data_IF_981275979853
#
_entry.id   IF_981275979853
#
_cell.length_a   1.000
_cell.length_b   1.000
_cell.length_c   1.000
_cell.angle_alpha   90.00
_cell.angle_beta   90.00
_cell.angle_gamma   90.00
#
_symmetry.space_group_name_H-M   'P 1'
#
loop_
_entity.id
_entity.type
_entity.pdbx_description
1 polymer ?
#
# COMPACT_ATOMS: atom_id res chain seq x y z
N UNK A 1 12.13 18.57 -25.25
CA UNK A 1 12.71 16.71 -25.24
C UNK A 1 11.42 17.00 -24.32
N UNK A 2 10.19 16.63 -24.35
CA UNK A 2 8.97 16.19 -23.44
C UNK A 2 9.08 15.04 -22.59
N UNK A 3 9.58 15.27 -21.40
CA UNK A 3 9.54 13.83 -20.54
C UNK A 3 8.65 13.01 -20.52
N UNK A 4 8.45 11.49 -20.93
CA UNK A 4 7.76 11.15 -20.94
C UNK A 4 7.13 10.59 -19.45
N UNK A 5 6.67 11.31 -18.62
CA UNK A 5 6.71 10.25 -16.99
C UNK A 5 5.38 9.06 -17.74
N UNK A 6 5.71 8.45 -17.97
CA UNK A 6 5.28 7.06 -17.99
C UNK A 6 4.44 6.62 -16.49
N UNK A 7 3.10 6.80 -16.46
CA UNK A 7 2.16 6.99 -15.16
C UNK A 7 2.14 5.23 -14.84
N UNK A 8 1.98 4.52 -14.11
CA UNK A 8 1.29 3.33 -13.53
C UNK A 8 2.07 2.08 -13.48
N UNK A 9 3.20 2.17 -12.73
CA UNK A 9 3.34 1.36 -12.06
C UNK A 9 3.15 1.65 -10.25
N UNK A 10 1.27 1.60 -10.01
CA UNK A 10 1.35 2.70 -8.77
C UNK A 10 1.49 1.43 -7.69
N UNK A 11 2.48 1.29 -7.59
CA UNK A 11 2.48 0.41 -6.02
C UNK A 11 2.38 1.27 -5.06
N UNK A 12 0.60 1.03 -4.96
CA UNK A 12 -0.07 1.62 -3.91
C UNK A 12 0.51 0.92 -1.94
N UNK A 13 1.69 1.51 -1.92
CA UNK A 13 2.02 0.90 -0.67
C UNK A 13 1.19 2.11 0.28
N UNK A 14 0.05 1.18 1.18
CA UNK A 14 -0.72 1.97 2.57
C UNK A 14 0.19 1.00 3.77
N UNK A 15 0.17 1.95 4.70
CA UNK A 15 0.31 1.99 5.67
C UNK A 15 -0.54 1.86 6.98
N UNK A 16 -1.15 0.82 7.67
CA UNK A 16 -2.02 0.76 8.84
C UNK A 16 -1.85 0.88 9.70
N UNK A 17 -2.33 2.34 10.57
CA UNK A 17 -1.97 2.20 12.29
C UNK A 17 -3.05 1.45 12.79
N UNK A 18 -4.07 1.40 12.27
CA UNK A 18 -5.15 0.51 13.14
C UNK A 18 -5.85 -0.68 12.99
N UNK A 19 -6.22 -1.65 13.75
CA UNK A 19 -6.77 -2.71 13.46
C UNK A 19 -8.18 -2.46 11.55
N UNK A 20 -8.73 -1.34 12.06
CA UNK A 20 -10.12 -1.33 11.07
C UNK A 20 -9.24 -0.84 9.71
N UNK A 21 -8.03 0.04 9.99
CA UNK A 21 -7.41 0.24 8.51
C UNK A 21 -6.92 -0.68 7.66
N UNK A 22 -5.92 -1.82 8.47
CA UNK A 22 -5.53 -2.89 8.58
C UNK A 22 -6.48 -4.13 7.65
N UNK A 23 -7.44 -4.01 8.29
CA UNK A 23 -8.95 -5.04 7.62
C UNK A 23 -9.15 -4.30 6.51
N UNK A 24 -9.50 -3.25 5.92
CA UNK A 24 -9.95 -2.32 4.79
C UNK A 24 -8.70 -2.89 4.09
N UNK A 25 -7.52 -2.62 4.06
CA UNK A 25 -6.34 -2.84 2.98
C UNK A 25 -6.37 -4.47 2.95
N UNK A 26 -6.85 -5.27 3.57
CA UNK A 26 -6.48 -6.19 3.38
C UNK A 26 -8.25 -7.68 2.25
N UNK A 27 -9.14 -6.09 2.75
CA UNK A 27 -10.31 -6.31 1.91
C UNK A 27 -10.44 -5.90 0.38
N UNK A 28 -9.56 -4.80 0.65
CA UNK A 28 -9.12 -4.25 -0.36
C UNK A 28 -8.52 -5.02 -1.68
N UNK A 29 -7.84 -6.32 -1.61
CA UNK A 29 -6.67 -6.77 -2.30
C UNK A 29 -5.40 -6.53 -1.82
N UNK A 30 -4.92 -5.64 -0.76
CA UNK A 30 -3.40 -5.41 -0.21
C UNK A 30 -2.99 -7.08 0.34
N UNK A 31 -1.75 -7.20 0.07
CA UNK A 31 -1.15 -7.98 0.99
C UNK A 31 -0.09 -7.52 2.14
N UNK A 32 -0.38 -8.09 2.93
CA UNK A 32 0.99 -7.75 4.23
C UNK A 32 2.02 -7.80 3.65
N UNK A 33 3.18 -7.06 3.83
CA UNK A 33 4.18 -7.44 3.63
C UNK A 33 5.24 -6.78 5.47
N UNK A 34 4.90 -6.15 6.16
CA UNK A 34 5.47 -5.59 7.49
C UNK A 34 4.79 -5.32 8.05
N UNK A 35 5.37 -4.94 9.28
CA UNK A 35 5.05 -4.03 10.44
C UNK A 35 6.35 -3.37 10.87
N UNK A 36 6.51 -2.33 10.79
CA UNK A 36 7.26 -1.38 10.85
C UNK A 36 6.88 -0.14 12.19
N UNK A 37 7.13 -0.01 13.07
CA UNK A 37 6.74 0.79 14.73
C UNK A 37 5.31 1.20 14.85
N UNK A 38 4.96 -0.07 14.97
CA UNK A 38 3.22 -0.35 15.12
C UNK A 38 2.59 0.03 13.92
N UNK A 39 2.71 0.26 13.02
CA UNK A 39 2.11 -0.10 11.62
C UNK A 39 2.41 -0.74 10.11
N UNK A 40 1.69 -1.41 9.95
CA UNK A 40 1.37 -2.21 9.25
C UNK A 40 1.01 -2.49 7.75
N UNK A 41 2.51 -2.23 7.13
CA UNK A 41 2.64 -2.11 5.81
C UNK A 41 1.42 -3.16 4.60
N UNK A 42 1.13 -2.56 3.98
CA UNK A 42 0.55 -3.48 3.08
C UNK A 42 0.53 -2.76 1.39
N UNK A 43 0.88 -3.63 0.48
CA UNK A 43 1.48 -3.47 -0.89
C UNK A 43 0.45 -4.20 -2.00
N UNK A 44 0.16 -2.96 -2.70
CA UNK A 44 -0.91 -3.99 -4.19
C UNK A 44 0.36 -3.75 -5.29
N UNK A 45 -0.23 -4.30 -6.18
CA UNK A 45 0.21 -4.03 -7.55
C UNK A 45 -0.46 -3.25 -8.32
#
# INVERSE_FOLDING_TARGET
>A
MSIDVSPRDEFICRAARNMEEAMKLVESGFKYVCDIDRAKLFRRK
#
